data_IF_371400663703
#
_entry.id   IF_371400663703
#
_cell.length_a   1.000
_cell.length_b   1.000
_cell.length_c   1.000
_cell.angle_alpha   90.00
_cell.angle_beta   90.00
_cell.angle_gamma   90.00
#
_symmetry.space_group_name_H-M   'P 1'
#
loop_
_entity.id
_entity.type
_entity.pdbx_description
1 polymer ?
#
# COMPACT_ATOMS: atom_id res chain seq x y z
N UNK A 1 -41.76 -0.20 -19.71
CA UNK A 1 -40.86 -0.48 -18.41
C UNK A 1 -39.41 -1.13 -19.07
N UNK A 2 -38.50 0.14 -19.19
CA UNK A 2 -37.11 -0.02 -19.42
C UNK A 2 -36.38 -0.76 -18.53
N UNK A 3 -35.34 -1.89 -19.15
CA UNK A 3 -34.62 -2.18 -18.51
C UNK A 3 -33.26 -1.72 -18.61
N UNK A 4 -32.78 -0.34 -18.01
CA UNK A 4 -31.55 -0.02 -18.04
C UNK A 4 -30.38 -1.14 -17.58
N UNK A 5 -29.76 -2.44 -18.77
CA UNK A 5 -28.68 -2.80 -17.99
C UNK A 5 -27.59 -1.85 -18.00
N UNK A 6 -27.15 -1.90 -17.28
CA UNK A 6 -25.92 -0.95 -16.79
C UNK A 6 -24.67 -2.20 -17.25
N UNK A 7 -24.08 -1.94 -18.29
CA UNK A 7 -22.79 -2.93 -18.44
C UNK A 7 -21.63 -2.58 -18.40
N UNK A 8 -21.17 -2.36 -16.84
CA UNK A 8 -20.11 -1.65 -16.64
C UNK A 8 -19.14 -2.43 -17.78
N UNK A 9 -18.50 -1.68 -18.82
CA UNK A 9 -17.42 -2.35 -19.94
C UNK A 9 -15.69 -2.46 -18.94
N UNK A 10 -15.92 -4.04 -18.19
CA UNK A 10 -15.00 -4.90 -17.63
C UNK A 10 -13.72 -4.62 -18.62
N UNK A 11 -12.48 -3.92 -18.56
CA UNK A 11 -11.16 -3.54 -18.87
C UNK A 11 -10.32 -4.89 -18.25
N UNK A 12 -10.17 -5.51 -19.69
CA UNK A 12 -9.58 -6.70 -19.19
C UNK A 12 -7.81 -6.01 -19.66
N UNK A 13 -7.06 -5.57 -18.67
CA UNK A 13 -5.92 -5.23 -18.59
C UNK A 13 -4.69 -6.74 -18.40
N UNK A 14 -3.78 -6.75 -19.48
CA UNK A 14 -2.37 -7.74 -19.23
C UNK A 14 -1.76 -7.60 -17.99
N UNK A 15 -1.78 -8.28 -16.91
CA UNK A 15 -1.44 -8.52 -15.86
C UNK A 15 0.30 -8.95 -16.50
N UNK A 16 1.24 -7.86 -16.34
CA UNK A 16 2.64 -8.37 -16.58
C UNK A 16 3.17 -9.45 -14.91
N UNK A 17 3.51 -10.73 -16.04
CA UNK A 17 3.35 -11.92 -15.15
C UNK A 17 5.27 -11.80 -14.26
N UNK A 18 5.62 -10.68 -14.60
CA UNK A 18 7.18 -10.72 -13.77
C UNK A 18 6.75 -9.82 -12.88
N UNK A 19 5.86 -9.00 -13.02
CA UNK A 19 5.36 -7.68 -11.30
C UNK A 19 4.31 -8.79 -10.59
N UNK A 20 3.67 -9.83 -10.99
CA UNK A 20 2.62 -10.84 -10.48
C UNK A 20 3.74 -11.62 -9.68
N UNK A 21 4.88 -12.40 -10.02
CA UNK A 21 5.83 -13.08 -9.30
C UNK A 21 6.74 -12.28 -8.03
N UNK A 22 6.63 -11.33 -8.81
CA UNK A 22 7.25 -10.23 -7.26
C UNK A 22 6.65 -10.30 -6.08
N UNK A 23 5.09 -9.45 -6.71
CA UNK A 23 3.84 -9.18 -5.69
C UNK A 23 3.48 -10.36 -4.71
N UNK A 24 3.51 -11.86 -5.49
CA UNK A 24 3.54 -13.36 -4.76
C UNK A 24 4.49 -13.40 -3.70
N UNK A 25 5.82 -12.45 -3.99
CA UNK A 25 6.55 -13.36 -3.13
C UNK A 25 6.88 -11.77 -1.72
N UNK A 26 5.88 -11.09 -1.73
CA UNK A 26 5.96 -9.25 -1.07
C UNK A 26 5.43 -9.81 -0.01
N UNK A 27 5.46 -8.66 0.93
CA UNK A 27 4.28 -8.97 1.74
C UNK A 27 3.75 -7.67 2.25
N UNK A 28 2.68 -7.86 2.97
CA UNK A 28 1.70 -6.25 3.24
C UNK A 28 1.88 -6.10 4.44
N UNK A 29 1.80 -4.78 5.16
CA UNK A 29 2.18 -4.75 6.11
C UNK A 29 1.09 -3.26 6.49
N UNK A 30 0.00 -3.53 7.64
CA UNK A 30 -0.81 -2.57 7.94
C UNK A 30 0.01 -1.68 9.40
N UNK A 31 -0.01 -0.32 8.76
CA UNK A 31 0.46 0.28 9.79
C UNK A 31 -0.27 0.95 11.27
N UNK A 32 0.76 0.89 12.09
CA UNK A 32 -0.21 0.82 13.77
C UNK A 32 -1.02 2.47 13.79
N UNK A 33 0.18 3.56 13.06
CA UNK A 33 -0.28 4.64 13.40
C UNK A 33 -0.50 5.02 11.93
N UNK A 34 -0.56 6.49 11.64
CA UNK A 34 -0.33 7.61 10.67
C UNK A 34 1.48 7.62 10.56
N UNK A 35 2.03 6.37 10.76
CA UNK A 35 3.53 6.36 10.75
C UNK A 35 3.77 6.57 8.65
N UNK A 36 4.92 7.81 8.70
CA UNK A 36 5.36 7.82 7.45
C UNK A 36 6.28 6.96 7.25
N UNK A 37 5.90 6.31 6.06
CA UNK A 37 6.52 5.35 5.34
C UNK A 37 8.02 5.45 5.34
N UNK A 38 8.23 6.74 5.09
CA UNK A 38 9.96 7.20 4.92
C UNK A 38 10.66 7.20 6.43
N UNK A 39 10.24 6.67 7.61
CA UNK A 39 10.57 6.34 8.28
C UNK A 39 10.96 4.91 9.12
N UNK A 40 10.07 3.81 8.23
CA UNK A 40 10.46 2.63 8.02
C UNK A 40 11.47 2.40 6.91
N UNK A 41 11.73 3.21 6.17
CA UNK A 41 12.76 3.22 5.31
C UNK A 41 14.07 3.49 6.05
N UNK A 42 13.92 4.49 6.62
CA UNK A 42 15.36 4.84 7.37
C UNK A 42 15.44 3.55 8.21
N UNK A 43 14.57 3.30 8.95
CA UNK A 43 14.89 2.20 10.22
C UNK A 43 15.54 0.67 9.30
N UNK A 44 14.63 0.27 8.18
CA UNK A 44 15.57 -0.48 7.70
C UNK A 44 17.14 -0.25 7.02
N UNK A 45 17.11 0.66 6.47
CA UNK A 45 18.70 1.13 6.10
C UNK A 45 19.06 1.24 7.33
N UNK A 46 18.75 1.63 8.58
CA UNK A 46 19.74 1.54 9.68
C UNK A 46 19.68 -0.10 9.81
N UNK A 47 19.34 -0.59 10.03
CA UNK A 47 19.19 -2.24 10.28
C UNK A 47 19.92 -2.76 9.75
N UNK A 48 20.56 -2.71 8.33
CA UNK A 48 21.45 -3.04 7.24
C UNK A 48 20.55 -3.67 6.41
N UNK A 49 19.21 -3.64 6.08
CA UNK A 49 18.00 -3.98 5.14
C UNK A 49 18.05 -3.02 4.07
N UNK A 50 18.88 -2.02 3.92
CA UNK A 50 18.92 -1.09 2.85
C UNK A 50 17.86 -2.09 0.92
N UNK A 51 18.15 -2.79 0.48
CA UNK A 51 17.57 -3.56 -0.39
C UNK A 51 16.71 -3.63 -0.29
N UNK A 52 15.73 -4.24 0.93
CA UNK A 52 13.95 -3.95 0.76
C UNK A 52 13.21 -2.57 0.61
N UNK A 53 12.77 -3.18 -0.06
CA UNK A 53 12.02 -1.95 -0.50
C UNK A 53 10.37 -2.34 0.02
N UNK A 54 9.85 -0.49 0.55
CA UNK A 54 8.92 -0.51 1.04
C UNK A 54 7.91 0.83 -0.04
N UNK A 55 6.57 0.26 -0.78
CA UNK A 55 5.86 1.13 -1.28
C UNK A 55 4.64 1.03 -0.51
N UNK A 56 4.03 2.43 -0.62
CA UNK A 56 2.77 2.82 0.05
C UNK A 56 2.05 2.64 -1.09
N UNK A 57 0.91 1.82 -0.31
CA UNK A 57 -0.17 1.19 -1.23
C UNK A 57 -1.90 1.30 -0.87
N UNK A 58 -1.59 2.74 -0.08
CA UNK A 58 -2.63 3.68 0.27
C UNK A 58 -3.73 2.91 1.65
N UNK A 59 -4.48 3.60 2.04
CA UNK A 59 -5.05 2.95 2.90
C UNK A 59 -4.39 2.63 4.55
N UNK A 60 -3.39 3.04 4.35
CA UNK A 60 -2.46 2.71 5.79
C UNK A 60 -1.39 1.30 5.48
N UNK A 61 -1.53 1.11 4.28
CA UNK A 61 -0.96 -0.60 3.91
C UNK A 61 0.30 -0.13 3.37
N UNK A 62 1.43 -0.82 3.05
CA UNK A 62 2.54 -0.51 2.89
C UNK A 62 3.03 -2.38 2.19
N UNK A 63 3.90 -1.83 0.90
CA UNK A 63 3.80 -3.55 0.34
C UNK A 63 5.82 -3.24 0.52
N UNK A 64 5.82 -4.43 1.54
CA UNK A 64 7.59 -5.17 1.56
C UNK A 64 7.95 -6.11 0.71
N UNK A 65 8.79 -5.63 0.17
CA UNK A 65 9.25 -6.68 -0.95
C UNK A 65 10.99 -6.52 -1.04
N UNK A 66 11.55 -7.76 -0.96
CA UNK A 66 13.19 -8.12 -0.74
C UNK A 66 13.23 -8.81 -2.15
N UNK A 67 14.16 -8.49 -2.78
CA UNK A 67 14.75 -10.01 -4.11
C UNK A 67 15.09 -10.61 -3.11
N UNK A 68 15.49 -11.18 -2.06
CA UNK A 68 16.00 -12.42 -1.58
C UNK A 68 15.08 -12.87 -0.88
N UNK A 69 14.80 -14.28 -1.14
CA UNK A 69 13.61 -14.87 -0.97
C UNK A 69 13.94 -15.68 0.70
N UNK A 70 12.46 -14.96 1.38
CA UNK A 70 12.90 -15.62 2.94
C UNK A 70 13.15 -14.68 3.66
N UNK A 71 13.89 -13.36 3.11
CA UNK A 71 14.36 -12.80 4.12
C UNK A 71 13.89 -11.58 4.83
N UNK A 72 12.38 -10.99 4.05
CA UNK A 72 10.86 -10.46 4.70
C UNK A 72 10.37 -11.64 6.21
N UNK A 73 10.57 -12.60 5.84
CA UNK A 73 9.86 -13.12 6.84
C UNK A 73 11.25 -13.62 7.89
N UNK A 74 12.06 -13.61 7.56
CA UNK A 74 13.02 -14.15 8.45
C UNK A 74 13.31 -12.08 9.96
N UNK A 75 13.38 -11.86 8.76
CA UNK A 75 13.16 -9.89 9.88
C UNK A 75 12.12 -9.95 10.23
N UNK A 76 10.53 -10.15 9.55
CA UNK A 76 9.61 -10.35 10.42
C UNK A 76 9.92 -11.21 12.51
N UNK A 77 10.28 -12.38 11.66
CA UNK A 77 10.65 -13.44 12.68
C UNK A 77 11.74 -13.03 14.36
N UNK A 78 12.57 -12.21 13.54
CA UNK A 78 14.34 -11.68 14.13
C UNK A 78 13.80 -10.27 14.91
N UNK A 79 12.80 -9.66 14.10
CA UNK A 79 12.89 -8.50 14.89
C UNK A 79 11.70 -7.07 14.71
N UNK A 80 10.93 -8.42 15.84
CA UNK A 80 9.34 -8.17 16.28
C UNK A 80 9.49 -7.24 17.10
N UNK A 81 10.23 -6.37 17.99
CA UNK A 81 10.11 -5.45 18.81
C UNK A 81 9.81 -3.73 17.74
N UNK A 82 10.77 -4.07 17.38
CA UNK A 82 10.44 -2.62 16.25
C UNK A 82 9.25 -2.54 15.29
N UNK A 83 9.11 -3.70 14.54
CA UNK A 83 8.19 -4.07 13.60
C UNK A 83 6.81 -4.02 13.91
N UNK A 84 7.05 -4.57 15.32
CA UNK A 84 5.66 -3.95 16.34
C UNK A 84 4.81 -2.43 15.92
N UNK A 85 6.07 -1.88 16.58
CA UNK A 85 5.80 0.01 16.95
C UNK A 85 5.41 -0.11 15.37
N UNK A 86 5.40 -0.31 14.21
CA UNK A 86 5.02 0.46 13.02
C UNK A 86 3.94 -0.13 12.72
N UNK A 87 3.74 -1.56 12.70
CA UNK A 87 2.99 -2.58 12.18
C UNK A 87 2.08 -3.07 12.88
N UNK A 88 0.71 -3.03 12.87
CA UNK A 88 -0.19 -3.52 13.19
C UNK A 88 -0.54 -5.54 12.90
N UNK A 89 0.10 -5.73 11.44
CA UNK A 89 0.09 -6.80 11.13
C UNK A 89 0.96 -6.52 10.01
N UNK A 90 1.57 -8.04 9.34
CA UNK A 90 2.72 -7.99 8.12
C UNK A 90 2.14 -9.41 8.01
N UNK A 91 1.86 -9.39 6.90
CA UNK A 91 0.97 -11.01 5.95
C UNK A 91 1.53 -10.85 4.57
N UNK A 92 2.01 -11.94 4.00
CA UNK A 92 2.21 -12.36 2.91
C UNK A 92 1.07 -11.63 1.84
N UNK A 93 1.47 -11.20 0.59
CA UNK A 93 0.66 -10.57 -0.17
C UNK A 93 -0.14 -11.47 -0.72
N UNK A 94 -1.76 -11.31 -1.15
CA UNK A 94 -2.60 -11.97 -2.03
C UNK A 94 -3.50 -10.84 -2.85
N UNK A 95 -3.91 -11.32 -3.97
CA UNK A 95 -4.86 -10.87 -4.93
C UNK A 95 -5.88 -10.35 -4.33
N UNK A 96 -6.15 -10.78 -2.89
CA UNK A 96 -7.70 -10.42 -1.93
C UNK A 96 -7.17 -9.07 -1.22
N UNK A 97 -5.37 -8.31 -1.02
CA UNK A 97 -5.19 -7.68 -0.17
C UNK A 97 -5.84 -6.34 -0.77
N UNK A 98 -7.10 -5.83 -0.12
CA UNK A 98 -7.52 -4.38 -0.90
C UNK A 98 -7.22 -3.23 0.35
N UNK A 99 -7.22 -2.22 0.02
CA UNK A 99 -7.28 -1.34 0.88
C UNK A 99 -8.63 -1.23 1.41
N UNK A 100 -9.31 -1.35 2.60
CA UNK A 100 -10.67 -1.42 3.20
C UNK A 100 -11.05 0.09 3.02
N UNK A 101 -10.38 1.35 3.13
CA UNK A 101 -10.32 2.85 3.19
C UNK A 101 -10.01 3.04 2.32
N UNK A 102 -10.76 3.91 1.17
CA UNK A 102 -10.69 5.05 0.30
C UNK A 102 -10.54 6.23 0.98
N UNK A 103 -9.23 6.49 0.40
CA UNK A 103 -9.04 7.97 1.30
C UNK A 103 -9.00 8.80 -0.21
N UNK A 104 -9.36 9.74 -0.73
CA UNK A 104 -9.56 10.43 -1.94
C UNK A 104 -9.08 11.82 -1.62
N UNK A 105 -7.92 12.11 -2.06
CA UNK A 105 -7.88 13.87 -1.93
C UNK A 105 -8.12 14.30 -2.91
N UNK A 106 -8.98 15.25 -2.56
CA UNK A 106 -9.31 16.56 -3.45
C UNK A 106 -9.01 17.75 -3.20
N UNK A 107 -7.51 18.16 -3.67
CA UNK A 107 -7.21 19.56 -3.97
C UNK A 107 -8.29 20.32 -5.12
N UNK A 108 -9.17 21.40 -4.17
CA UNK A 108 -9.84 22.55 -5.38
C UNK A 108 -8.64 23.66 -5.46
N UNK A 109 -8.45 23.82 -6.62
CA UNK A 109 -7.93 25.03 -7.55
C UNK A 109 -9.02 25.73 -7.65
N UNK A 110 -9.52 26.81 -6.82
CA UNK A 110 -10.44 28.10 -7.15
C UNK A 110 -10.84 28.78 -6.41
N UNK A 111 -10.78 30.10 -7.14
CA UNK A 111 -12.02 31.38 -6.28
C UNK A 111 -13.29 30.80 -5.61
N UNK A 112 -13.92 30.65 -4.33
CA UNK A 112 -14.65 30.52 -4.33
C UNK A 112 -16.00 31.87 -5.43
N UNK A 113 -16.78 31.62 -6.10
CA UNK A 113 -17.76 32.65 -6.95
C UNK A 113 -18.95 32.66 -6.04
N UNK A 114 -18.69 33.61 -5.00
CA UNK A 114 -19.49 34.40 -4.29
C UNK A 114 -19.45 35.59 -3.95
N UNK A 115 -19.35 36.76 -4.69
CA UNK A 115 -19.50 37.82 -4.42
C UNK A 115 -20.22 38.79 -5.25
N UNK A 116 -21.22 39.04 -5.02
CA UNK A 116 -21.99 40.08 -6.07
C UNK A 116 -23.52 40.65 -4.86
N UNK A 117 -22.60 41.51 -3.84
CA UNK A 117 -23.52 42.56 -3.06
C UNK A 117 -24.44 43.56 -3.99
N UNK A 118 -25.74 43.22 -4.08
CA UNK A 118 -27.11 44.28 -4.47
C UNK A 118 -27.23 44.77 -2.83
#
# INVERSE_FOLDING_TARGET
>A
VEKHQDNADVLYIEVDGRVLKELERSFVGVLALSVEVKRIKTTLYMEGFAHISVTDVGGNMVLIFSPKVGEVEAMCKAKVDWLTYYFKEVRPWSPSCFVDRRVTWVKVHGIPLHLEPN
#
